data_IF_323385764464
#
_entry.id   IF_323385764464
#
_cell.length_a   1.000
_cell.length_b   1.000
_cell.length_c   1.000
_cell.angle_alpha   90.00
_cell.angle_beta   90.00
_cell.angle_gamma   90.00
#
_symmetry.space_group_name_H-M   'P 1'
#
loop_
_entity.id
_entity.type
_entity.pdbx_description
1 polymer ?
#
# COMPACT_ATOMS: atom_id res chain seq x y z
N UNK A 1 7.85 -12.65 -14.88
CA UNK A 1 6.81 -12.91 -14.06
C UNK A 1 5.69 -11.88 -14.30
N UNK A 2 4.11 -11.84 -14.27
CA UNK A 2 3.52 -11.62 -14.07
C UNK A 2 3.50 -10.22 -12.73
N UNK A 3 3.36 -8.91 -12.90
CA UNK A 3 3.93 -7.91 -11.86
C UNK A 3 2.60 -8.04 -10.79
N UNK A 4 2.58 -8.24 -9.97
CA UNK A 4 2.09 -8.54 -8.68
C UNK A 4 0.89 -7.43 -8.32
N UNK A 5 1.03 -6.20 -8.69
CA UNK A 5 0.13 -5.40 -9.23
C UNK A 5 0.06 -4.32 -10.26
N UNK A 6 -0.83 -3.38 -10.13
CA UNK A 6 -1.20 -2.44 -11.27
C UNK A 6 -1.22 -1.07 -10.65
N UNK A 7 -0.51 -0.10 -11.60
CA UNK A 7 -1.41 1.22 -11.06
C UNK A 7 -2.43 1.62 -11.84
N UNK A 8 -3.92 2.20 -11.45
CA UNK A 8 -4.73 2.09 -12.34
C UNK A 8 -5.45 3.44 -12.60
N UNK A 9 -4.37 4.65 -12.19
CA UNK A 9 -4.77 6.05 -13.01
C UNK A 9 -3.72 6.72 -11.82
N UNK A 10 -3.84 7.88 -13.12
CA UNK A 10 -3.75 9.10 -12.43
C UNK A 10 -5.05 10.24 -13.31
N UNK A 11 -5.85 10.57 -12.38
CA UNK A 11 -6.69 11.73 -12.99
C UNK A 11 -6.37 13.05 -12.15
N UNK A 12 -6.68 14.12 -12.23
CA UNK A 12 -6.60 15.34 -11.49
C UNK A 12 -8.17 15.46 -11.72
N UNK A 13 -8.74 15.36 -10.83
CA UNK A 13 -10.45 16.01 -10.46
C UNK A 13 -10.37 17.29 -10.74
N UNK A 14 -11.05 17.77 -11.61
CA UNK A 14 -11.19 19.73 -12.21
C UNK A 14 -12.26 19.83 -11.17
N UNK A 15 -12.82 19.33 -10.66
CA UNK A 15 -14.42 19.61 -10.17
C UNK A 15 -14.15 19.58 -8.49
N UNK A 16 -13.34 19.60 -7.88
CA UNK A 16 -12.92 19.83 -6.55
C UNK A 16 -11.57 20.16 -6.16
N UNK A 17 -11.72 21.04 -4.83
CA UNK A 17 -10.55 22.03 -4.63
C UNK A 17 -9.16 21.45 -3.79
N UNK A 18 -10.02 20.22 -3.47
CA UNK A 18 -8.49 19.89 -2.62
C UNK A 18 -8.65 18.07 -2.58
N UNK A 19 -7.97 17.35 -2.78
CA UNK A 19 -8.39 15.85 -2.46
C UNK A 19 -8.39 15.47 -4.48
N UNK A 20 -7.71 16.01 -4.87
CA UNK A 20 -7.85 15.88 -6.25
C UNK A 20 -7.77 14.58 -7.35
N UNK A 21 -6.23 13.61 -6.69
CA UNK A 21 -5.91 12.91 -7.49
C UNK A 21 -6.59 11.47 -7.42
N UNK A 22 -7.27 11.12 -8.67
CA UNK A 22 -7.99 9.60 -8.63
C UNK A 22 -6.03 8.82 -8.75
N UNK A 23 -5.89 8.01 -7.64
CA UNK A 23 -4.52 6.99 -7.16
C UNK A 23 -5.25 5.94 -6.79
N UNK A 24 -5.04 4.85 -7.68
CA UNK A 24 -5.39 3.46 -7.07
C UNK A 24 -4.33 2.44 -7.57
N UNK A 25 -4.25 1.27 -6.58
CA UNK A 25 -3.16 0.06 -6.97
C UNK A 25 -4.17 -0.97 -7.12
N UNK A 26 -4.41 -1.93 -8.19
CA UNK A 26 -5.12 -3.11 -7.86
C UNK A 26 -3.70 -4.22 -7.83
N UNK A 27 -3.95 -4.98 -6.62
CA UNK A 27 -2.97 -6.00 -5.92
C UNK A 27 -3.63 -7.51 -6.07
N UNK A 28 -2.49 -8.53 -6.57
CA UNK A 28 -3.13 -9.33 -7.60
C UNK A 28 -3.78 -10.68 -5.35
N UNK A 29 -4.88 -10.65 -6.00
CA UNK A 29 -5.82 -11.30 -4.22
C UNK A 29 -4.78 -12.19 -3.58
N UNK A 30 -3.69 -13.20 -4.78
CA UNK A 30 -3.45 -14.57 -4.15
C UNK A 30 -2.24 -14.03 -3.28
N UNK A 31 -1.35 -12.65 -4.01
CA UNK A 31 -0.20 -12.21 -3.24
C UNK A 31 -0.88 -11.40 -2.06
N UNK A 32 -1.95 -10.66 -1.83
CA UNK A 32 -2.97 -10.26 -0.94
C UNK A 32 -2.78 -11.41 0.04
N UNK A 33 -3.42 -12.58 0.02
CA UNK A 33 -3.85 -13.69 0.95
C UNK A 33 -2.47 -14.06 1.61
N UNK A 34 -1.22 -14.14 0.69
CA UNK A 34 -0.07 -14.64 1.00
C UNK A 34 0.51 -13.48 1.90
N UNK A 35 0.55 -11.84 1.93
CA UNK A 35 0.51 -11.55 2.92
C UNK A 35 -0.10 -11.50 4.12
N UNK A 36 -1.17 -11.31 4.18
CA UNK A 36 -2.20 -12.09 4.95
C UNK A 36 -1.98 -13.44 6.09
N UNK A 37 -0.76 -14.38 5.47
CA UNK A 37 -0.64 -15.05 6.28
C UNK A 37 0.70 -15.83 6.84
N UNK A 38 1.20 -14.27 6.70
CA UNK A 38 3.20 -13.86 7.27
C UNK A 38 2.79 -13.00 8.33
N UNK A 39 3.24 -13.48 9.55
CA UNK A 39 4.06 -12.94 11.09
C UNK A 39 4.87 -12.15 10.34
N UNK A 40 4.15 -10.70 10.92
CA UNK A 40 5.20 -9.54 10.19
C UNK A 40 6.36 -8.74 11.39
N UNK A 41 7.04 -9.51 11.86
CA UNK A 41 7.93 -9.23 13.04
C UNK A 41 9.02 -8.11 12.57
N UNK A 42 8.91 -7.50 11.08
CA UNK A 42 9.91 -6.94 10.61
C UNK A 42 9.14 -5.30 10.22
N UNK A 43 8.07 -5.10 11.04
CA UNK A 43 7.51 -3.77 10.81
C UNK A 43 8.26 -2.44 11.19
N UNK A 44 9.10 -2.73 12.73
CA UNK A 44 9.96 -1.74 13.04
C UNK A 44 11.08 -1.69 11.99
N UNK A 45 11.95 -2.30 11.10
CA UNK A 45 12.35 -2.30 9.99
C UNK A 45 11.93 -1.37 8.84
N UNK A 46 10.77 -1.97 8.58
CA UNK A 46 10.10 -1.54 7.58
C UNK A 46 9.81 0.19 8.25
N UNK A 47 9.50 0.74 8.91
CA UNK A 47 9.43 2.14 9.13
C UNK A 47 10.48 2.91 8.98
N UNK A 48 11.29 2.22 9.71
CA UNK A 48 12.99 2.81 10.19
C UNK A 48 13.45 2.86 8.57
N UNK A 49 13.64 2.24 7.45
CA UNK A 49 13.68 2.14 5.91
C UNK A 49 13.21 3.00 5.00
N UNK A 50 11.57 3.06 5.54
CA UNK A 50 10.53 4.01 4.54
C UNK A 50 11.05 5.37 5.16
N UNK A 51 11.24 5.94 6.63
CA UNK A 51 12.00 6.75 6.73
C UNK A 51 13.09 7.37 6.10
N UNK A 52 13.98 6.67 6.01
CA UNK A 52 15.48 6.82 5.04
C UNK A 52 14.83 7.25 3.74
N UNK A 53 14.17 6.94 3.02
CA UNK A 53 13.63 6.88 1.89
C UNK A 53 13.14 8.34 1.16
N UNK A 54 11.81 8.49 2.49
CA UNK A 54 10.79 9.30 1.97
C UNK A 54 11.13 10.91 3.44
N UNK A 55 11.73 10.23 4.06
CA UNK A 55 12.23 11.54 5.35
C UNK A 55 10.93 11.52 6.30
N UNK A 56 10.96 13.01 6.79
CA UNK A 56 10.08 13.40 7.41
C UNK A 56 8.51 13.51 6.94
N UNK A 57 8.26 13.12 5.61
CA UNK A 57 7.61 13.14 5.36
C UNK A 57 6.68 11.28 5.44
N UNK A 58 7.11 10.91 6.03
CA UNK A 58 6.67 9.54 6.88
C UNK A 58 5.96 9.24 7.20
N UNK A 59 4.83 9.23 7.89
CA UNK A 59 3.79 9.23 8.63
C UNK A 59 3.42 8.19 9.07
N UNK A 60 2.96 6.92 8.40
CA UNK A 60 2.64 5.80 9.20
C UNK A 60 2.33 4.67 8.04
N UNK A 61 2.56 3.14 8.60
CA UNK A 61 2.00 2.19 7.93
C UNK A 61 1.80 1.72 8.80
N UNK A 62 -0.03 0.88 8.19
CA UNK A 62 -0.73 -0.01 9.05
C UNK A 62 -0.67 -1.57 8.54
N UNK A 63 -0.50 -2.41 9.29
CA UNK A 63 -0.79 -3.96 8.99
C UNK A 63 -1.87 -4.46 9.73
N UNK A 64 -2.35 -5.55 8.91
CA UNK A 64 -4.10 -6.28 9.25
C UNK A 64 -3.42 -6.95 10.72
N UNK A 65 -3.66 -6.66 11.63
CA UNK A 65 -3.08 -7.90 13.16
C UNK A 65 -1.74 -7.60 13.17
N UNK A 66 -1.03 -9.08 13.47
CA UNK A 66 0.42 -8.91 13.54
C UNK A 66 0.99 -9.77 12.05
N UNK A 67 0.17 -9.51 10.91
CA UNK A 67 0.43 -9.76 9.74
C UNK A 67 0.95 -8.90 8.61
N UNK A 68 1.89 -9.39 7.51
CA UNK A 68 2.40 -8.52 6.75
C UNK A 68 1.43 -7.70 5.48
N UNK A 69 0.12 -8.40 5.90
CA UNK A 69 -0.91 -7.47 5.10
C UNK A 69 -0.71 -5.84 5.60
N UNK A 70 -0.43 -4.92 4.44
CA UNK A 70 -0.52 -3.53 4.48
C UNK A 70 -2.08 -3.45 4.04
N UNK A 71 -2.80 -2.46 5.51
CA UNK A 71 -3.98 -2.53 5.32
C UNK A 71 -4.13 -0.49 5.02
N UNK A 72 -3.30 0.38 4.86
CA UNK A 72 -3.17 1.50 5.00
C UNK A 72 -1.87 1.80 5.17
N UNK A 73 -1.56 3.09 4.38
CA UNK A 73 -0.33 3.92 4.91
C UNK A 73 -0.38 5.76 3.92
N UNK A 74 0.52 6.40 5.09
CA UNK A 74 0.09 7.67 5.11
C UNK A 74 1.53 8.62 4.93
N UNK A 75 1.35 9.48 4.20
CA UNK A 75 2.77 10.61 4.29
C UNK A 75 2.17 11.83 4.98
N UNK A 76 2.86 12.48 5.55
CA UNK A 76 2.69 13.62 6.15
C UNK A 76 3.07 15.35 5.06
N UNK A 77 1.93 16.12 5.58
CA UNK A 77 1.40 17.09 4.77
C UNK A 77 0.28 17.35 5.01
N UNK A 78 -0.53 16.96 4.53
CA UNK A 78 -2.36 16.86 3.84
C UNK A 78 -2.98 15.63 4.13
N UNK A 79 -2.29 15.06 4.78
CA UNK A 79 -2.74 13.23 5.05
C UNK A 79 -2.79 12.76 4.04
N UNK A 80 -2.19 12.70 2.56
CA UNK A 80 -2.49 11.87 2.10
C UNK A 80 -2.11 9.83 2.36
N UNK A 81 -3.61 9.42 2.22
CA UNK A 81 -3.35 8.08 1.99
C UNK A 81 -3.50 7.11 0.70
N UNK A 82 -3.29 6.09 1.22
CA UNK A 82 -3.35 4.94 0.21
C UNK A 82 -3.96 3.38 1.03
N UNK A 83 -5.03 2.67 1.25
CA UNK A 83 -5.67 1.92 1.73
C UNK A 83 -6.61 1.13 1.33
N UNK A 84 -7.03 -0.19 1.67
CA UNK A 84 -7.97 -0.68 1.22
C UNK A 84 -9.14 -0.30 2.04
N UNK A 85 -10.39 -1.10 1.32
CA UNK A 85 -11.99 -0.94 2.38
C UNK A 85 -11.72 -1.77 3.19
N UNK A 86 -12.45 -0.97 4.24
CA UNK A 86 -12.73 -1.88 6.04
C UNK A 86 -12.80 -3.39 5.67
N UNK A 87 -14.14 -3.49 4.74
CA UNK A 87 -14.98 -4.63 4.50
C UNK A 87 -13.53 -5.96 3.88
N UNK A 88 -12.68 -5.58 3.72
CA UNK A 88 -11.87 -6.39 3.00
C UNK A 88 -11.10 -6.78 4.37
N UNK A 89 -10.87 -6.46 5.01
CA UNK A 89 -10.13 -6.97 6.26
C UNK A 89 -10.61 -8.24 6.96
N UNK A 90 -11.89 -8.55 6.98
CA UNK A 90 -12.57 -9.81 7.72
C UNK A 90 -12.98 -10.63 6.42
N UNK A 91 -12.69 -10.40 5.33
CA UNK A 91 -13.23 -10.99 4.32
C UNK A 91 -12.90 -12.28 3.78
N UNK A 92 -13.42 -13.38 2.85
CA UNK A 92 -12.83 -14.13 1.93
C UNK A 92 -12.56 -13.56 0.24
N UNK A 93 -11.36 -13.67 0.14
CA UNK A 93 -10.87 -13.35 -1.04
C UNK A 93 -10.65 -14.13 -2.30
N UNK A 94 -11.05 -15.95 -1.69
CA UNK A 94 -10.49 -16.70 -2.30
C UNK A 94 -11.22 -16.50 -3.83
N UNK A 95 -12.45 -15.90 -4.60
CA UNK A 95 -13.13 -14.87 -5.37
C UNK A 95 -12.57 -13.96 -6.20
N UNK A 96 -11.76 -13.20 -5.29
CA UNK A 96 -11.48 -12.26 -6.16
C UNK A 96 -10.00 -12.31 -7.00
N UNK A 97 -9.96 -11.27 -7.99
CA UNK A 97 -8.76 -11.43 -8.91
C UNK A 97 -7.65 -10.62 -7.81
N UNK A 98 -8.26 -9.24 -7.76
CA UNK A 98 -7.53 -8.23 -6.92
C UNK A 98 -8.15 -7.64 -6.18
N UNK A 99 -6.81 -7.07 -5.49
CA UNK A 99 -7.77 -6.03 -4.03
C UNK A 99 -7.24 -4.53 -4.44
N UNK A 100 -8.20 -3.96 -4.76
CA UNK A 100 -7.95 -2.40 -4.80
C UNK A 100 -7.97 -1.72 -3.03
N UNK A 101 -6.37 -0.91 -3.69
CA UNK A 101 -6.27 0.30 -2.82
C UNK A 101 -6.15 1.33 -3.33
N UNK A 102 -7.21 2.30 -2.36
CA UNK A 102 -7.37 3.86 -2.99
C UNK A 102 -6.84 5.00 -1.90
N UNK A 103 -6.69 5.58 -3.21
CA UNK A 103 -5.72 7.12 -2.54
C UNK A 103 -6.44 7.78 -1.90
N UNK A 104 -6.27 8.72 -0.73
CA UNK A 104 -7.46 9.58 -0.32
C UNK A 104 -6.49 10.81 -0.52
N UNK A 105 -6.85 11.92 -0.55
CA UNK A 105 -6.26 13.47 0.09
C UNK A 105 -4.84 13.08 -1.03
N UNK A 106 -4.87 12.35 -1.87
CA UNK A 106 -3.66 12.75 -2.65
C UNK A 106 -3.55 14.33 -3.39
N UNK A 107 -2.77 15.18 -3.24
CA UNK A 107 -2.94 16.21 -4.13
C UNK A 107 -1.27 16.90 -4.55
N UNK A 108 -0.55 16.40 -4.93
CA UNK A 108 0.34 16.79 -5.67
C UNK A 108 1.07 14.90 -6.19
N UNK A 109 1.83 15.38 -7.56
CA UNK A 109 2.29 13.68 -8.14
C UNK A 109 3.69 13.14 -6.88
N UNK A 110 4.27 14.65 -6.00
CA UNK A 110 4.67 13.97 -5.42
C UNK A 110 4.65 13.09 -4.34
N UNK A 111 3.08 13.37 -3.90
CA UNK A 111 2.47 12.47 -2.44
C UNK A 111 1.97 11.08 -3.05
N UNK A 112 1.87 11.39 -4.90
CA UNK A 112 1.37 9.51 -5.11
C UNK A 112 2.69 9.10 -4.93
N UNK A 113 4.01 9.82 -5.46
CA UNK A 113 5.03 8.85 -5.68
C UNK A 113 5.58 8.70 -4.40
N UNK A 114 5.24 9.64 -3.50
CA UNK A 114 5.93 8.84 -1.98
C UNK A 114 4.93 7.67 -1.81
N UNK A 115 4.22 7.67 -1.73
CA UNK A 115 3.42 6.29 -1.30
C UNK A 115 3.44 5.10 -2.23
N UNK A 116 3.49 5.17 -3.42
CA UNK A 116 3.92 4.32 -4.02
C UNK A 116 5.10 4.25 -4.26
N UNK A 117 6.22 4.56 -4.03
CA UNK A 117 7.57 3.89 -2.79
C UNK A 117 7.20 3.27 -1.85
N UNK A 118 6.60 4.17 -1.21
CA UNK A 118 6.32 2.98 0.15
C UNK A 118 5.63 1.66 -0.07
N UNK A 119 4.72 1.45 -0.95
CA UNK A 119 3.98 0.79 -1.38
C UNK A 119 4.85 -0.41 -2.35
N UNK A 120 5.63 -0.06 -3.19
CA UNK A 120 7.05 -0.91 -4.03
C UNK A 120 7.86 -1.88 -2.53
N UNK A 121 8.34 -1.01 -1.88
CA UNK A 121 9.04 -1.23 -0.83
C UNK A 121 8.94 -2.68 -0.09
N UNK A 122 7.44 -2.17 0.34
CA UNK A 122 6.54 -2.85 1.11
C UNK A 122 6.47 -4.51 -0.04
N UNK A 123 5.92 -4.45 -1.04
CA UNK A 123 6.21 -5.97 -2.44
C UNK A 123 7.29 -6.21 -1.84
N UNK A 124 8.01 -5.67 -2.48
CA UNK A 124 9.83 -6.04 -2.17
C UNK A 124 10.08 -7.00 -1.18
N UNK A 125 9.60 -6.96 0.22
CA UNK A 125 9.87 -7.51 1.20
C UNK A 125 8.96 -8.77 1.89
N UNK A 126 7.70 -8.36 0.50
CA UNK A 126 6.64 -9.53 0.67
C UNK A 126 7.07 -10.99 -0.12
N UNK A 127 7.73 -10.52 -1.34
CA UNK A 127 8.53 -11.21 -2.31
C UNK A 127 9.47 -11.60 -1.79
N UNK A 128 10.44 -11.23 -0.56
CA UNK A 128 12.03 -11.34 -0.45
C UNK A 128 11.53 -12.71 0.44
N UNK A 129 10.70 -12.55 1.55
CA UNK A 129 10.08 -13.45 2.72
C UNK A 129 9.48 -14.69 1.66
N UNK A 130 9.50 -14.87 0.59
CA UNK A 130 9.38 -16.11 0.10
C UNK A 130 10.33 -16.61 -0.42
N UNK A 131 11.15 -16.21 -0.69
CA UNK A 131 12.66 -17.04 -1.11
C UNK A 131 13.33 -17.54 0.20
N UNK A 132 13.20 -17.52 1.40
CA UNK A 132 13.46 -17.59 2.53
C UNK A 132 13.04 -18.97 2.88
N UNK A 133 11.85 -19.34 1.94
CA UNK A 133 11.00 -20.64 2.43
C UNK A 133 11.10 -21.75 1.35
N UNK A 134 11.59 -21.52 -0.01
CA UNK A 134 11.96 -22.17 -0.98
C UNK A 134 13.59 -22.80 -0.81
#
# INVERSE_FOLDING_TARGET
>A
MKPVYRIMGWSRRSDITMGSCIFSIYLDARFAEKARKFHFERQRKFEEHIREIVGYKYARATFLCDTAFLSSMAVEGDCACLGVDGSLLDSDWSHMEFIEYHGHNVDSKAQAFDLLTIFTYWVDIVEAMQSDQD
#
